data_IF_334068517041
#
_entry.id   IF_334068517041
#
_cell.length_a   1.000
_cell.length_b   1.000
_cell.length_c   1.000
_cell.angle_alpha   90.00
_cell.angle_beta   90.00
_cell.angle_gamma   90.00
#
_symmetry.space_group_name_H-M   'P 1'
#
loop_
_entity.id
_entity.type
_entity.pdbx_description
1 polymer ?
#
# COMPACT_ATOMS: atom_id res chain seq x y z
N UNK A 1 -32.74 -6.74 17.60
CA UNK A 1 -31.12 -7.28 17.20
C UNK A 1 -30.54 -6.32 17.28
N UNK A 2 -29.34 -5.56 17.34
CA UNK A 2 -28.58 -4.78 17.08
C UNK A 2 -27.86 -5.26 16.63
N UNK A 3 -27.83 -5.23 15.06
CA UNK A 3 -26.22 -5.54 14.36
C UNK A 3 -25.14 -4.85 14.99
N UNK A 4 -24.00 -5.56 15.41
CA UNK A 4 -22.64 -4.25 15.51
C UNK A 4 -22.33 -4.94 14.49
N UNK A 5 -22.41 -3.85 13.41
CA UNK A 5 -21.22 -3.19 12.65
C UNK A 5 -20.02 -3.63 12.81
N UNK A 6 -19.11 -4.17 13.61
CA UNK A 6 -17.79 -3.78 13.64
C UNK A 6 -17.09 -3.13 12.54
N UNK A 7 -16.56 -1.60 12.84
CA UNK A 7 -15.70 -0.81 11.56
C UNK A 7 -14.83 -2.35 11.41
N UNK A 8 -14.43 -2.86 9.98
CA UNK A 8 -13.67 -3.47 9.61
C UNK A 8 -12.41 -2.90 9.73
N UNK A 9 -11.44 -4.15 11.21
CA UNK A 9 -10.18 -3.79 11.38
C UNK A 9 -9.39 -3.36 10.36
N UNK A 10 -8.47 -2.31 10.34
CA UNK A 10 -7.53 -2.18 9.29
C UNK A 10 -6.32 -2.20 9.95
N UNK A 11 -5.18 -2.28 8.98
CA UNK A 11 -3.69 -2.44 9.38
C UNK A 11 -2.95 -1.32 8.34
N UNK A 12 -2.04 -0.76 8.61
CA UNK A 12 -1.04 0.30 8.11
C UNK A 12 0.06 -0.33 7.08
N UNK A 13 0.25 -0.68 6.05
CA UNK A 13 1.93 -0.49 5.88
C UNK A 13 2.31 0.73 5.16
N UNK A 14 3.65 0.73 5.90
CA UNK A 14 5.16 1.42 4.82
C UNK A 14 4.91 0.65 3.83
N UNK A 15 5.34 1.38 2.51
CA UNK A 15 6.24 0.52 1.70
C UNK A 15 6.82 1.20 0.94
N UNK A 16 7.96 1.09 0.10
CA UNK A 16 8.89 1.55 -0.70
C UNK A 16 9.59 0.72 -2.55
N UNK A 17 9.81 1.54 -3.15
CA UNK A 17 10.03 0.65 -4.58
C UNK A 17 10.78 1.32 -5.49
N UNK A 18 11.43 0.83 -6.45
CA UNK A 18 12.49 1.15 -7.69
C UNK A 18 10.85 1.30 -8.33
N UNK A 19 10.74 1.95 -9.44
CA UNK A 19 10.17 2.82 -10.32
C UNK A 19 10.69 3.07 -11.94
N UNK A 20 9.98 3.06 -12.38
CA UNK A 20 10.26 3.99 -13.74
C UNK A 20 9.23 5.09 -14.19
N UNK A 21 9.81 6.18 -13.92
CA UNK A 21 8.84 7.71 -14.54
C UNK A 21 9.26 7.71 -16.16
N UNK A 22 8.12 7.79 -16.99
CA UNK A 22 8.54 8.39 -18.28
C UNK A 22 9.02 9.55 -18.50
N UNK A 23 10.00 10.21 -19.09
CA UNK A 23 10.65 10.93 -19.30
C UNK A 23 11.56 11.40 -18.31
N UNK A 24 11.63 10.53 -16.86
CA UNK A 24 12.57 10.71 -16.20
C UNK A 24 13.59 9.90 -15.74
N UNK A 25 13.63 8.73 -16.09
CA UNK A 25 13.93 7.54 -16.00
C UNK A 25 13.51 6.58 -14.58
N UNK A 26 14.59 6.24 -13.98
CA UNK A 26 14.37 5.20 -12.67
C UNK A 26 14.15 6.07 -11.27
N UNK A 27 13.70 6.23 -10.62
CA UNK A 27 13.24 6.88 -9.43
C UNK A 27 13.14 5.66 -8.11
N UNK A 28 13.37 5.78 -7.16
CA UNK A 28 12.98 5.55 -5.89
C UNK A 28 11.66 6.20 -5.15
N UNK A 29 10.46 5.41 -5.27
CA UNK A 29 8.79 5.79 -4.50
C UNK A 29 8.72 5.27 -3.03
N UNK A 30 8.20 5.72 -2.20
CA UNK A 30 7.95 5.29 -0.74
C UNK A 30 6.44 5.89 -0.41
N UNK A 31 5.58 5.34 0.51
CA UNK A 31 4.47 5.73 0.68
C UNK A 31 4.10 4.70 2.04
N UNK A 32 2.75 5.01 2.62
CA UNK A 32 1.73 4.27 3.43
C UNK A 32 0.21 3.88 2.83
N UNK A 33 -0.10 2.71 3.09
CA UNK A 33 -1.16 2.20 2.56
C UNK A 33 -1.79 1.74 4.21
N UNK A 34 -3.26 2.02 3.96
CA UNK A 34 -4.02 1.77 4.98
C UNK A 34 -5.05 0.79 4.52
N UNK A 35 -5.41 -0.63 4.41
CA UNK A 35 -5.91 -1.81 3.63
C UNK A 35 -7.05 -2.75 5.13
N UNK A 36 -7.87 -3.15 4.77
CA UNK A 36 -8.23 -3.91 5.71
C UNK A 36 -7.54 -5.42 6.32
N UNK A 37 -7.37 -5.68 6.97
CA UNK A 37 -7.10 -6.91 8.07
C UNK A 37 -7.10 -8.30 7.24
N UNK A 38 -7.78 -8.36 6.20
CA UNK A 38 -8.45 -9.42 5.37
C UNK A 38 -7.44 -9.68 4.08
N UNK A 39 -6.72 -8.42 4.07
CA UNK A 39 -5.66 -8.09 2.89
C UNK A 39 -4.10 -8.95 3.13
N UNK A 40 -4.02 -9.95 2.47
CA UNK A 40 -3.21 -10.59 2.35
C UNK A 40 -2.02 -9.72 1.97
N UNK A 41 -0.70 -9.94 2.06
CA UNK A 41 0.61 -9.30 1.54
C UNK A 41 0.33 -9.02 -0.18
N UNK A 42 -0.09 -9.85 -0.63
CA UNK A 42 0.64 -9.82 -2.19
C UNK A 42 -0.61 -9.14 -2.93
N UNK A 43 -1.62 -9.19 -2.22
CA UNK A 43 -3.38 -8.26 -2.30
C UNK A 43 -2.67 -6.88 -2.01
N UNK A 44 -2.15 -6.36 -1.33
CA UNK A 44 -1.81 -4.99 -0.71
C UNK A 44 -0.68 -5.05 -1.88
N UNK A 45 0.31 -5.59 -2.30
CA UNK A 45 1.73 -5.29 -3.18
C UNK A 45 0.37 -4.89 -4.90
N UNK A 46 0.04 -5.49 -5.19
CA UNK A 46 -0.98 -5.39 -6.17
C UNK A 46 -1.49 -3.85 -6.26
N UNK A 47 -2.40 -3.18 -5.14
CA UNK A 47 -3.05 -2.08 -4.73
C UNK A 47 -1.83 -1.37 -5.24
N UNK A 48 -0.79 -1.30 -4.69
CA UNK A 48 0.39 -0.21 -4.30
C UNK A 48 0.88 -0.01 -5.31
N UNK A 49 1.43 -1.54 -6.90
CA UNK A 49 1.69 -1.48 -8.22
C UNK A 49 -0.14 -0.71 -8.95
N UNK A 50 -1.32 -0.80 -8.74
CA UNK A 50 -2.09 -0.52 -9.45
C UNK A 50 -1.87 1.21 -9.27
N UNK A 51 -1.93 1.45 -7.89
CA UNK A 51 -2.03 2.76 -7.96
C UNK A 51 -0.46 3.46 -8.64
N UNK A 52 1.12 2.50 -8.39
CA UNK A 52 2.11 3.55 -9.04
C UNK A 52 1.65 3.26 -10.85
N UNK A 53 1.02 2.53 -11.46
CA UNK A 53 0.46 2.35 -12.30
C UNK A 53 -0.29 3.97 -12.95
N UNK A 54 -1.88 3.90 -12.38
CA UNK A 54 -2.45 5.34 -12.37
C UNK A 54 -1.59 6.29 -12.44
N UNK A 55 -0.18 6.54 -11.39
CA UNK A 55 0.66 7.78 -11.84
C UNK A 55 1.44 7.73 -13.10
N UNK A 56 1.14 6.63 -13.79
CA UNK A 56 2.14 6.80 -15.18
C UNK A 56 3.05 5.93 -14.73
N UNK A 57 3.31 5.39 -13.77
CA UNK A 57 4.96 4.72 -13.37
C UNK A 57 5.00 3.33 -13.82
N UNK A 58 6.03 2.89 -14.36
CA UNK A 58 6.25 1.39 -14.75
C UNK A 58 7.27 0.91 -13.35
N UNK A 59 7.43 -0.40 -13.00
CA UNK A 59 8.00 -0.99 -12.50
C UNK A 59 7.22 -2.51 -12.01
N UNK A 60 8.12 -3.64 -11.63
CA UNK A 60 7.87 -5.17 -10.69
C UNK A 60 7.82 -5.00 -9.82
N UNK A 61 6.12 -5.99 -9.68
CA UNK A 61 5.98 -6.11 -8.29
C UNK A 61 6.76 -6.60 -7.18
N UNK A 62 7.98 -7.12 -7.47
CA UNK A 62 9.40 -7.87 -7.03
C UNK A 62 9.84 -6.81 -6.33
N UNK A 63 9.89 -5.67 -6.90
CA UNK A 63 10.49 -4.34 -6.31
C UNK A 63 9.61 -3.57 -5.06
N UNK A 64 8.59 -4.12 -5.37
CA UNK A 64 7.65 -3.36 -4.00
C UNK A 64 8.01 -3.96 -2.78
N UNK A 65 8.42 -3.51 -1.81
CA UNK A 65 8.54 -3.99 -0.49
C UNK A 65 7.61 -3.15 0.42
N UNK A 66 6.52 -3.97 1.22
CA UNK A 66 6.12 -3.41 2.17
C UNK A 66 6.40 -3.71 3.87
N UNK A 67 5.82 -3.05 4.56
CA UNK A 67 6.56 -2.77 6.11
C UNK A 67 5.43 -2.62 6.98
N UNK A 68 4.98 -4.01 7.52
CA UNK A 68 4.04 -3.74 8.94
C UNK A 68 4.47 -2.33 9.75
N UNK A 69 3.92 -1.00 9.30
CA UNK A 69 3.84 -0.07 10.45
C UNK A 69 3.10 -0.34 11.42
N UNK A 70 3.33 0.28 12.57
CA UNK A 70 2.44 0.31 13.78
C UNK A 70 1.53 1.50 13.45
N UNK A 71 0.51 0.55 13.80
CA UNK A 71 -0.87 1.64 13.18
C UNK A 71 -0.81 2.62 14.16
N UNK A 72 -0.47 3.83 13.21
CA UNK A 72 -0.01 5.07 14.10
C UNK A 72 -1.80 5.57 14.98
N UNK A 73 -1.56 5.21 15.95
CA UNK A 73 -2.42 5.40 17.00
C UNK A 73 -3.41 6.50 16.80
N UNK A 74 -4.15 7.10 15.96
CA UNK A 74 -4.89 7.92 15.75
C UNK A 74 -5.94 7.76 16.98
N UNK A 75 -5.21 8.71 17.91
CA UNK A 75 -5.79 8.66 19.29
C UNK A 75 -7.35 10.20 18.84
N UNK A 76 -7.78 9.18 19.00
CA UNK A 76 -9.26 9.93 18.99
C UNK A 76 -9.19 11.32 20.06
#
# INVERSE_FOLDING_TARGET
MTSINAAPSTIDYAWHAWVTVPGEGRAFAHGTVTVPVSFCWDRVTCEVAAWLGSQGTTGRLADIHLILAPHAGRTD
#
